data_IF_650253501153
#
_entry.id   IF_650253501153
#
_cell.length_a   1.000
_cell.length_b   1.000
_cell.length_c   1.000
_cell.angle_alpha   90.00
_cell.angle_beta   90.00
_cell.angle_gamma   90.00
#
_symmetry.space_group_name_H-M   'P 1'
#
loop_
_entity.id
_entity.type
_entity.pdbx_description
1 polymer ?
#
# COMPACT_ATOMS: atom_id res chain seq x y z
N UNK A 1 -7.35 -16.32 1.38
CA UNK A 1 -6.07 -17.07 2.09
C UNK A 1 -6.31 -16.54 3.47
N UNK A 2 -5.87 -17.64 4.41
CA UNK A 2 -5.45 -17.53 5.84
C UNK A 2 -4.44 -17.65 6.24
N UNK A 3 -3.85 -16.68 7.05
CA UNK A 3 -2.34 -17.22 7.56
C UNK A 3 -2.19 -15.92 8.84
N UNK A 4 -1.46 -16.65 9.65
CA UNK A 4 -1.70 -15.95 11.34
C UNK A 4 -2.93 -15.76 12.03
N UNK A 5 -3.74 -16.62 11.97
CA UNK A 5 -5.36 -16.36 12.22
C UNK A 5 -5.71 -15.26 11.58
N UNK A 6 -5.70 -14.88 10.52
CA UNK A 6 -6.56 -14.07 9.95
C UNK A 6 -6.59 -14.48 8.67
N UNK A 7 -7.40 -13.68 7.76
CA UNK A 7 -8.33 -13.89 6.12
C UNK A 7 -7.76 -12.35 5.54
N UNK A 8 -7.14 -13.28 4.60
CA UNK A 8 -6.34 -12.45 3.79
C UNK A 8 -7.20 -12.33 1.87
N UNK A 9 -7.35 -11.11 1.00
CA UNK A 9 -7.11 -11.20 -0.52
C UNK A 9 -5.68 -11.03 -0.59
N UNK A 10 -5.76 -12.21 -2.11
CA UNK A 10 -4.72 -12.17 -2.99
C UNK A 10 -4.67 -11.19 -3.87
N UNK A 11 -3.96 -10.27 -3.96
CA UNK A 11 -3.86 -9.18 -4.57
C UNK A 11 -3.24 -9.74 -6.29
N UNK A 12 -2.36 -10.17 -6.02
CA UNK A 12 -1.42 -10.93 -7.07
C UNK A 12 -0.11 -11.51 -6.85
N UNK A 13 0.08 -13.00 -7.22
CA UNK A 13 1.94 -13.07 -7.71
C UNK A 13 2.74 -12.38 -8.09
N UNK A 14 4.07 -12.40 -7.57
CA UNK A 14 5.05 -11.12 -7.85
C UNK A 14 5.64 -12.34 -8.76
N UNK A 15 6.77 -11.32 -9.74
CA UNK A 15 7.82 -11.88 -10.45
C UNK A 15 8.73 -13.12 -10.00
N UNK A 16 9.21 -12.91 -8.52
CA UNK A 16 9.98 -13.67 -7.86
C UNK A 16 9.07 -14.98 -7.22
N UNK A 17 7.70 -15.17 -7.73
CA UNK A 17 7.01 -15.89 -7.25
C UNK A 17 5.95 -16.02 -5.61
N UNK A 18 6.58 -14.84 -5.11
CA UNK A 18 5.52 -14.59 -3.38
C UNK A 18 4.30 -14.02 -3.78
N UNK A 19 3.73 -14.46 -3.19
CA UNK A 19 1.90 -14.08 -3.48
C UNK A 19 1.87 -12.79 -2.57
N UNK A 20 1.62 -11.64 -3.22
CA UNK A 20 1.32 -10.54 -2.75
C UNK A 20 -0.45 -10.40 -2.09
N UNK A 21 0.05 -9.96 -0.75
CA UNK A 21 -1.90 -10.31 0.26
C UNK A 21 -2.50 -9.20 0.76
N UNK A 22 -3.32 -8.74 1.02
CA UNK A 22 -3.70 -7.33 1.55
C UNK A 22 -4.80 -8.29 3.25
N UNK A 23 -4.88 -7.32 3.98
CA UNK A 23 -5.64 -8.04 5.21
C UNK A 23 -7.11 -7.74 4.63
N UNK A 24 -8.07 -8.64 5.04
CA UNK A 24 -9.30 -8.77 4.97
C UNK A 24 -10.00 -9.28 6.18
N UNK A 25 -9.42 -9.68 7.32
CA UNK A 25 -10.44 -9.67 8.53
C UNK A 25 -10.14 -10.38 9.64
N UNK A 26 -10.72 -10.26 10.50
CA UNK A 26 -10.73 -12.14 11.24
C UNK A 26 -11.73 -13.33 10.89
N UNK A 27 -13.08 -12.50 10.28
CA UNK A 27 -13.42 -13.30 9.42
C UNK A 27 -13.54 -13.85 7.85
N UNK A 28 -14.45 -14.22 7.51
CA UNK A 28 -14.45 -14.23 5.52
C UNK A 28 -15.77 -13.79 5.35
N UNK A 29 -15.31 -13.05 3.90
CA UNK A 29 -15.99 -11.69 3.67
C UNK A 29 -16.49 -11.79 2.43
N UNK A 30 -17.84 -11.30 2.25
CA UNK A 30 -17.96 -11.57 0.53
C UNK A 30 -17.53 -10.54 -0.62
N UNK A 31 -17.41 -10.65 -1.63
CA UNK A 31 -17.31 -9.28 -2.39
C UNK A 31 -18.26 -8.23 -2.43
N UNK A 32 -17.95 -6.71 -2.44
CA UNK A 32 -18.56 -6.15 -2.36
C UNK A 32 -19.50 -5.64 -0.67
N UNK A 33 -19.14 -6.60 0.09
CA UNK A 33 -19.47 -6.37 1.60
C UNK A 33 -18.23 -5.36 2.16
N UNK A 34 -19.48 -4.64 3.07
CA UNK A 34 -18.65 -3.43 3.89
C UNK A 34 -18.36 -4.05 5.24
N UNK A 35 -17.52 -4.18 5.81
CA UNK A 35 -17.25 -4.01 7.07
C UNK A 35 -15.67 -3.71 7.57
N UNK A 36 -16.27 -2.88 9.47
CA UNK A 36 -14.84 -2.46 9.70
C UNK A 36 -13.93 -3.71 10.24
N UNK A 37 -13.82 -5.13 10.38
CA UNK A 37 -13.38 -6.14 10.52
C UNK A 37 -12.45 -6.12 9.53
N UNK A 38 -12.63 -5.65 8.15
CA UNK A 38 -11.59 -5.48 6.82
C UNK A 38 -10.55 -4.57 7.19
N UNK A 39 -10.17 -4.09 8.07
CA UNK A 39 -9.07 -3.05 8.36
C UNK A 39 -9.12 -3.04 10.04
N UNK A 40 -7.36 -2.91 10.02
CA UNK A 40 -7.15 -2.82 11.72
C UNK A 40 -6.74 -1.54 12.60
N UNK A 41 -7.28 -0.53 12.03
CA UNK A 41 -8.11 0.60 12.62
C UNK A 41 -8.06 1.92 11.46
N UNK A 42 -7.86 2.64 12.41
CA UNK A 42 -7.82 4.20 11.42
C UNK A 42 -6.32 4.75 12.08
N UNK A 43 -6.32 5.81 10.91
CA UNK A 43 -5.18 6.66 11.29
C UNK A 43 -5.02 7.65 10.23
N UNK A 44 -3.94 8.77 10.56
CA UNK A 44 -3.17 9.81 9.55
C UNK A 44 -1.84 9.20 8.86
N UNK A 45 -1.48 9.48 7.96
CA UNK A 45 -0.93 9.10 6.83
C UNK A 45 0.76 9.80 7.78
N UNK A 46 0.44 10.57 7.79
CA UNK A 46 1.88 11.79 8.47
C UNK A 46 0.90 12.75 9.20
N UNK A 47 1.70 13.38 10.30
CA UNK A 47 0.56 14.81 10.93
C UNK A 47 0.98 15.93 10.29
N UNK A 48 1.87 15.88 9.64
CA UNK A 48 1.54 16.91 8.77
C UNK A 48 1.61 16.84 7.05
N UNK A 49 1.01 18.55 6.60
CA UNK A 49 1.20 18.25 5.36
C UNK A 49 1.02 19.31 4.48
N UNK A 50 1.85 20.11 5.00
CA UNK A 50 2.83 21.63 4.55
C UNK A 50 3.96 21.24 3.78
N UNK A 51 4.55 19.82 3.66
CA UNK A 51 5.77 19.65 3.02
C UNK A 51 5.80 18.60 1.89
N UNK A 52 5.78 18.11 0.73
CA UNK A 52 6.07 17.10 0.10
C UNK A 52 6.69 16.25 0.98
N UNK A 53 7.40 16.48 1.62
CA UNK A 53 8.02 15.02 2.25
C UNK A 53 7.23 14.11 2.88
N UNK A 54 6.20 14.88 3.21
CA UNK A 54 4.60 14.19 4.16
C UNK A 54 4.55 13.17 3.30
N UNK A 55 4.43 13.14 1.95
CA UNK A 55 4.15 11.31 1.31
C UNK A 55 4.41 10.52 1.37
N UNK A 56 5.81 10.44 2.16
CA UNK A 56 6.59 9.37 2.22
C UNK A 56 6.49 8.18 3.11
N UNK A 57 6.55 7.16 2.98
CA UNK A 57 5.87 6.15 3.87
C UNK A 57 7.18 6.40 4.67
N UNK A 58 8.15 6.64 4.33
CA UNK A 58 9.33 7.34 5.23
C UNK A 58 9.72 8.18 4.75
N UNK A 59 10.52 9.21 5.87
CA UNK A 59 10.68 10.63 4.49
C UNK A 59 12.14 11.26 5.66
N UNK A 60 12.50 12.32 4.91
CA UNK A 60 13.86 13.28 5.00
C UNK A 60 13.46 14.68 4.16
N UNK A 61 12.99 16.01 5.32
CA UNK A 61 12.55 16.74 4.46
C UNK A 61 13.92 17.80 3.79
N UNK A 62 13.56 18.24 2.34
CA UNK A 62 14.23 18.32 1.45
C UNK A 62 14.61 17.31 0.45
N UNK A 63 14.70 15.71 0.40
CA UNK A 63 14.61 15.06 -0.20
C UNK A 63 13.69 13.82 -0.61
N UNK A 64 13.41 13.90 -2.05
CA UNK A 64 12.20 13.53 -2.19
C UNK A 64 12.30 11.70 -2.17
N UNK A 65 13.34 10.85 -1.99
CA UNK A 65 13.41 9.81 -1.23
C UNK A 65 13.82 9.36 -0.11
N UNK A 66 13.60 10.62 0.74
CA UNK A 66 14.48 10.35 2.29
C UNK A 66 14.10 9.28 3.02
N UNK A 67 14.40 8.84 3.84
CA UNK A 67 13.97 7.49 4.90
C UNK A 67 14.90 7.43 6.12
N UNK A 68 14.70 8.90 6.85
CA UNK A 68 15.43 9.31 8.29
C UNK A 68 14.34 9.22 9.19
N UNK A 69 12.82 9.31 9.21
CA UNK A 69 11.37 9.36 9.88
C UNK A 69 10.56 8.97 9.28
N UNK A 70 9.99 7.68 10.09
CA UNK A 70 8.82 6.92 9.70
C UNK A 70 7.59 7.69 9.77
N UNK A 71 6.56 7.48 8.73
CA UNK A 71 5.29 8.56 8.65
C UNK A 71 4.60 7.32 9.89
N UNK A 72 3.24 8.03 10.10
CA UNK A 72 2.44 7.54 11.60
C UNK A 72 2.30 6.49 10.99
N UNK A 73 1.80 6.04 9.78
CA UNK A 73 0.87 4.96 9.43
C UNK A 73 2.02 3.46 9.23
N UNK A 74 3.53 3.87 9.00
CA UNK A 74 4.10 2.92 9.08
C UNK A 74 4.52 2.44 10.76
N UNK A 75 4.22 3.62 11.57
CA UNK A 75 4.68 2.72 13.30
C UNK A 75 3.32 1.73 13.37
N UNK A 76 2.02 2.55 13.02
CA UNK A 76 0.65 1.54 13.09
C UNK A 76 1.32 -0.14 12.42
N UNK A 77 1.36 -0.11 11.12
CA UNK A 77 1.93 -1.28 10.39
C UNK A 77 3.17 -2.38 11.20
N UNK A 78 4.17 -1.25 11.68
CA UNK A 78 4.86 -2.21 12.26
C UNK A 78 4.75 -2.47 13.32
N UNK A 79 4.20 -2.34 14.50
CA UNK A 79 3.45 -2.63 15.50
C UNK A 79 2.77 -4.16 15.21
N UNK A 80 1.57 -3.99 14.15
CA UNK A 80 0.74 -4.61 14.15
C UNK A 80 1.62 -5.97 13.60
N UNK A 81 2.27 -5.46 12.56
CA UNK A 81 3.66 -6.87 12.02
C UNK A 81 4.21 -7.32 13.32
N UNK A 82 4.70 -6.68 14.32
CA UNK A 82 5.39 -7.74 15.03
C UNK A 82 4.46 -8.25 16.05
N UNK A 83 3.39 -7.87 16.66
CA UNK A 83 2.41 -8.54 17.32
C UNK A 83 2.52 -9.48 16.96
N UNK A 84 1.77 -9.59 15.43
CA UNK A 84 0.60 -10.46 15.15
C UNK A 84 1.10 -12.04 13.83
N UNK A 85 2.52 -11.26 13.40
CA UNK A 85 3.39 -12.25 12.41
C UNK A 85 4.69 -12.76 12.99
N UNK A 86 5.29 -11.41 13.68
CA UNK A 86 6.59 -11.92 14.02
C UNK A 86 6.42 -12.39 15.58
N UNK A 87 5.98 -12.30 16.35
CA UNK A 87 5.97 -12.36 17.73
C UNK A 87 5.07 -13.97 17.71
N UNK A 88 4.54 -14.27 16.95
CA UNK A 88 4.02 -15.91 16.58
C UNK A 88 5.09 -16.74 15.91
N UNK A 89 5.76 -16.25 15.47
CA UNK A 89 7.05 -17.00 14.99
C UNK A 89 6.60 -17.41 13.47
N UNK A 90 5.72 -16.68 12.41
CA UNK A 90 5.40 -16.70 10.97
C UNK A 90 6.14 -15.81 9.96
N UNK A 91 7.32 -15.35 10.41
CA UNK A 91 8.04 -14.31 9.87
C UNK A 91 8.76 -15.19 8.95
N UNK A 92 9.22 -16.14 9.09
CA UNK A 92 10.01 -17.27 8.16
C UNK A 92 8.82 -17.69 6.85
N UNK A 93 7.57 -17.31 6.74
CA UNK A 93 6.56 -17.35 5.85
C UNK A 93 6.54 -16.47 4.97
N UNK A 94 7.10 -15.04 5.53
CA UNK A 94 7.02 -13.77 4.59
C UNK A 94 8.59 -13.59 4.00
N UNK A 95 8.28 -13.04 2.86
CA UNK A 95 9.23 -12.51 1.68
C UNK A 95 9.81 -11.98 2.12
N UNK A 96 11.29 -11.69 2.12
CA UNK A 96 12.31 -10.77 2.76
C UNK A 96 12.47 -9.84 1.17
N UNK A 97 12.50 -10.29 0.11
CA UNK A 97 13.12 -9.91 -1.30
C UNK A 97 11.61 -9.38 -1.95
N UNK A 98 10.19 -9.12 -1.75
CA UNK A 98 9.38 -8.57 -2.17
C UNK A 98 9.17 -7.41 -1.63
N UNK A 99 9.12 -6.20 -2.00
CA UNK A 99 9.09 -4.69 -1.56
C UNK A 99 7.53 -4.18 -1.64
N UNK A 100 7.75 -3.04 -1.01
CA UNK A 100 6.64 -1.80 -1.65
C UNK A 100 6.70 -0.60 -2.44
N UNK A 101 5.86 -0.50 -2.99
CA UNK A 101 7.18 0.82 -3.98
C UNK A 101 6.11 2.09 -3.40
N UNK A 102 6.69 2.86 -3.04
CA UNK A 102 6.11 3.94 -2.97
C UNK A 102 5.75 5.12 -3.85
N UNK A 103 6.38 4.73 -4.99
CA UNK A 103 6.18 5.34 -6.39
C UNK A 103 6.22 7.17 -6.38
N UNK A 104 7.43 7.67 -5.21
CA UNK A 104 7.18 9.20 -5.07
C UNK A 104 8.48 9.72 -6.03
N UNK A 105 7.74 9.11 -7.48
CA UNK A 105 8.31 9.82 -8.92
C UNK A 105 7.86 11.39 -9.32
N UNK A 106 8.65 12.37 -8.84
CA UNK A 106 7.90 13.95 -8.90
C UNK A 106 7.89 14.56 -10.63
N UNK A 107 6.93 15.11 -10.25
CA UNK A 107 6.41 15.98 -11.32
C UNK A 107 6.01 17.42 -11.06
N UNK A 108 6.33 18.33 -12.01
CA UNK A 108 5.93 19.51 -11.88
C UNK A 108 4.49 19.92 -12.91
N UNK A 109 4.37 18.48 -14.02
CA UNK A 109 3.68 18.58 -14.81
C UNK A 109 2.35 17.80 -14.41
N UNK A 110 1.57 17.90 -14.38
CA UNK A 110 0.46 16.98 -14.53
C UNK A 110 -0.28 15.99 -15.18
N UNK A 111 0.40 15.81 -16.55
CA UNK A 111 -0.19 15.08 -17.50
C UNK A 111 1.42 14.22 -17.97
N UNK A 112 2.66 14.47 -17.39
CA UNK A 112 4.08 14.09 -17.75
C UNK A 112 5.01 13.90 -16.98
N UNK A 113 5.66 12.87 -16.74
CA UNK A 113 6.55 12.29 -15.67
C UNK A 113 8.19 13.49 -15.99
N UNK A 114 8.34 14.41 -15.29
CA UNK A 114 9.99 15.01 -15.59
C UNK A 114 10.79 15.09 -14.33
N UNK A 115 10.23 14.69 -13.29
CA UNK A 115 11.32 14.71 -12.20
C UNK A 115 12.12 15.67 -11.13
N UNK A 116 10.83 17.03 -11.71
CA UNK A 116 11.06 18.03 -10.94
C UNK A 116 9.88 18.10 -9.92
N UNK A 117 10.08 19.06 -8.84
CA UNK A 117 9.66 18.47 -7.63
C UNK A 117 9.90 18.10 -6.75
N UNK A 118 9.11 17.61 -5.50
CA UNK A 118 8.84 16.60 -4.79
C UNK A 118 9.73 17.05 -3.60
N UNK A 119 9.92 18.15 -3.67
CA UNK A 119 10.57 18.80 -1.89
C UNK A 119 9.51 20.44 -1.47
N UNK A 120 10.01 20.53 0.32
CA UNK A 120 9.67 21.66 -0.06
C UNK A 120 7.61 21.91 0.07
N UNK A 121 7.65 23.08 -0.64
CA UNK A 121 6.24 23.60 -1.11
C UNK A 121 6.19 23.27 -2.35
N UNK A 122 6.64 22.93 -3.37
CA UNK A 122 7.08 22.92 -4.88
C UNK A 122 5.53 22.20 -5.28
N UNK A 123 4.68 22.43 -6.40
CA UNK A 123 3.87 22.27 -6.68
C UNK A 123 4.30 20.68 -7.54
N UNK A 124 3.79 19.75 -7.35
CA UNK A 124 3.96 18.25 -7.19
C UNK A 124 2.89 17.08 -7.33
N UNK A 125 2.99 16.60 -8.76
CA UNK A 125 2.33 15.27 -9.06
C UNK A 125 3.24 14.08 -9.21
N UNK A 126 2.53 13.44 -8.20
CA UNK A 126 3.89 11.73 -8.94
C UNK A 126 2.98 11.15 -9.75
N UNK A 127 4.14 9.58 -10.20
CA UNK A 127 3.75 9.01 -10.83
C UNK A 127 2.56 8.42 -10.82
N UNK A 128 1.73 8.00 -9.79
CA UNK A 128 0.23 7.26 -9.39
C UNK A 128 -0.75 8.53 -10.29
N UNK A 129 -0.58 9.68 -10.05
CA UNK A 129 -1.74 10.82 -10.75
C UNK A 129 -1.62 10.72 -11.80
N UNK A 130 -0.18 11.00 -12.95
CA UNK A 130 -0.15 11.44 -13.95
C UNK A 130 -0.66 10.13 -14.50
N UNK A 131 -0.61 8.77 -13.97
CA UNK A 131 -0.43 7.48 -14.27
C UNK A 131 -2.32 7.20 -14.52
N UNK A 132 -2.97 7.66 -13.29
CA UNK A 132 -4.12 6.91 -12.94
C UNK A 132 -5.88 8.45 -13.03
N UNK A 133 -4.95 9.22 -13.24
CA UNK A 133 -6.04 10.40 -13.37
C UNK A 133 -6.34 10.86 -14.73
N UNK A 134 -5.40 10.75 -15.67
CA UNK A 134 -5.78 11.03 -17.51
C UNK A 134 -6.61 9.83 -17.68
N UNK A 135 -7.24 9.88 -19.04
CA UNK A 135 -8.16 9.06 -19.40
C UNK A 135 -7.66 8.20 -19.98
N UNK A 136 -6.47 7.53 -20.23
CA UNK A 136 -5.75 6.34 -20.82
C UNK A 136 -5.74 5.09 -19.93
N UNK A 137 -5.70 5.85 -18.08
CA UNK A 137 -5.13 4.77 -16.78
C UNK A 137 -4.15 3.47 -17.27
N UNK A 138 -3.03 4.01 -16.51
CA UNK A 138 -1.76 3.33 -17.45
C UNK A 138 -1.21 2.77 -16.14
N UNK A 139 -1.75 1.71 -15.32
CA UNK A 139 -0.96 1.21 -14.13
C UNK A 139 -0.25 0.73 -14.30
N UNK A 140 0.88 0.81 -13.18
CA UNK A 140 2.18 -0.18 -13.40
C UNK A 140 2.52 -1.26 -12.38
N UNK A 141 2.55 -2.56 -12.47
CA UNK A 141 3.06 -2.96 -11.48
C UNK A 141 4.84 -2.61 -10.74
N UNK A 142 6.19 -2.66 -11.62
CA UNK A 142 6.90 -2.29 -11.49
C UNK A 142 7.39 -0.76 -10.59
N UNK A 143 7.90 -0.83 -9.78
CA UNK A 143 8.76 0.15 -9.05
C UNK A 143 9.58 0.72 -9.87
N UNK A 144 9.54 2.14 -10.67
CA UNK A 144 10.58 2.18 -11.44
C UNK A 144 11.78 3.12 -10.95
N UNK A 145 11.97 3.54 -9.41
CA UNK A 145 13.14 4.06 -8.60
C UNK A 145 13.51 2.57 -7.44
N UNK A 146 14.46 2.20 -7.20
CA UNK A 146 15.00 1.19 -6.85
C UNK A 146 15.25 2.14 -5.30
N UNK A 147 15.06 3.68 -5.13
CA UNK A 147 15.52 3.88 -3.96
C UNK A 147 14.18 4.01 -3.49
N UNK A 148 12.87 3.81 -3.80
CA UNK A 148 11.83 4.03 -3.34
C UNK A 148 11.04 2.65 -3.71
N UNK A 149 11.99 1.68 -3.64
CA UNK A 149 11.32 0.42 -3.77
C UNK A 149 11.78 -0.25 -2.13
N UNK A 150 10.76 0.12 -1.14
CA UNK A 150 10.98 -0.52 0.52
C UNK A 150 11.04 -1.95 0.81
N UNK A 151 12.20 -2.42 1.05
CA UNK A 151 12.75 -3.75 1.40
C UNK A 151 13.15 -3.66 2.47
N UNK A 152 13.42 -4.78 3.13
CA UNK A 152 13.90 -5.05 4.82
C UNK A 152 15.34 -5.27 4.15
N UNK A 153 16.31 -5.14 5.90
CA UNK A 153 17.49 -5.09 5.22
C UNK A 153 18.29 -6.53 4.81
N UNK A 154 17.54 -7.49 4.81
CA UNK A 154 17.91 -8.85 4.32
C UNK A 154 17.90 -8.93 2.84
N UNK A 155 17.58 -7.98 2.02
CA UNK A 155 16.86 -8.28 0.59
C UNK A 155 18.15 -7.82 -0.27
N UNK A 156 17.96 -8.28 -1.15
CA UNK A 156 18.76 -7.57 -2.14
C UNK A 156 18.60 -6.93 -3.16
N UNK A 157 17.58 -6.35 -3.27
CA UNK A 157 17.55 -5.54 -3.82
C UNK A 157 16.53 -4.03 -3.09
N UNK A 158 15.96 -2.92 -3.39
CA UNK A 158 15.14 -1.67 -2.94
C UNK A 158 16.00 -0.84 -2.25
N UNK A 159 15.67 -0.50 -1.50
CA UNK A 159 16.60 0.75 -0.20
C UNK A 159 16.40 -0.33 0.85
N UNK A 160 16.35 -1.14 1.52
CA UNK A 160 16.74 -1.88 2.70
C UNK A 160 16.22 -1.29 3.99
N UNK A 161 15.35 -0.43 3.93
CA UNK A 161 15.28 0.48 5.11
C UNK A 161 13.97 0.13 6.19
N UNK A 162 13.34 -1.23 5.33
CA UNK A 162 12.09 -1.76 5.82
C UNK A 162 12.46 -2.17 7.08
N UNK A 163 12.44 -2.34 8.86
CA UNK A 163 12.31 -3.10 9.38
C UNK A 163 11.90 -4.58 9.70
N UNK A 164 10.15 -4.13 9.24
CA UNK A 164 9.19 -5.19 8.53
C UNK A 164 8.99 -5.09 7.24
N UNK A 165 8.53 -6.20 7.00
CA UNK A 165 8.59 -6.63 5.39
C UNK A 165 6.82 -6.02 5.23
N UNK A 166 6.04 -5.53 5.63
CA UNK A 166 5.12 -5.09 5.74
C UNK A 166 4.77 -3.33 4.87
N UNK A 167 3.55 -3.67 4.31
CA UNK A 167 2.80 -1.75 4.03
C UNK A 167 2.16 -1.88 3.68
N UNK A 168 1.93 -0.94 2.55
CA UNK A 168 0.15 -0.74 2.06
C UNK A 168 0.06 -1.60 0.40
N UNK A 169 -0.92 -1.34 0.42
CA UNK A 169 -1.80 -1.21 -1.47
C UNK A 169 -1.40 -0.26 -2.69
N UNK A 170 -0.74 -0.11 -3.57
CA UNK A 170 -0.42 0.78 -4.16
C UNK A 170 -1.38 1.51 -4.93
N UNK A 171 -1.65 2.58 -5.60
CA UNK A 171 -2.64 3.00 -6.50
C UNK A 171 -3.18 2.56 -7.88
N UNK A 172 -1.38 1.94 -8.43
CA UNK A 172 -1.67 0.95 -9.41
C UNK A 172 -2.54 -0.46 -8.93
N UNK A 173 -2.02 -1.15 -7.92
CA UNK A 173 -3.26 -1.98 -7.55
C UNK A 173 -4.28 -2.12 -7.61
N UNK A 174 -4.63 -1.28 -6.98
CA UNK A 174 -5.89 -0.76 -6.68
C UNK A 174 -6.50 -0.19 -7.90
N UNK A 175 -6.21 0.49 -8.72
CA UNK A 175 -6.66 0.69 -10.48
C UNK A 175 -6.80 -0.30 -11.53
N UNK A 176 -6.19 -1.97 -11.31
CA UNK A 176 -5.92 -2.95 -11.57
C UNK A 176 -6.97 -3.48 -11.10
N UNK A 177 -7.50 -3.57 -10.03
CA UNK A 177 -8.40 -4.52 -8.87
C UNK A 177 -10.05 -3.97 -9.58
N UNK A 178 -10.07 -2.67 -10.15
CA UNK A 178 -11.11 -2.13 -10.88
C UNK A 178 -11.38 -0.82 -10.57
N UNK A 179 -11.15 -0.23 -9.58
CA UNK A 179 -11.27 1.16 -9.24
C UNK A 179 -11.05 2.39 -10.02
N UNK A 180 -11.52 3.41 -10.27
CA UNK A 180 -11.33 4.44 -11.42
C UNK A 180 -11.29 5.73 -11.08
N UNK A 181 -10.56 6.50 -10.94
CA UNK A 181 -10.21 7.85 -9.97
C UNK A 181 -11.66 8.49 -10.74
N UNK A 182 -12.26 8.74 -9.43
CA UNK A 182 -13.66 9.80 -9.69
C UNK A 182 -14.97 8.68 -10.27
N UNK A 183 -14.60 7.58 -10.10
CA UNK A 183 -15.89 6.84 -10.91
C UNK A 183 -16.25 5.52 -9.83
N UNK A 184 -17.52 6.00 -9.07
CA UNK A 184 -18.38 4.92 -8.32
C UNK A 184 -18.06 3.10 -9.06
N UNK A 185 -17.35 2.57 -8.47
CA UNK A 185 -17.63 1.03 -8.29
C UNK A 185 -17.84 0.40 -7.48
N UNK A 186 -18.44 -0.32 -7.12
CA UNK A 186 -19.05 -1.37 -5.52
C UNK A 186 -18.68 -2.66 -6.06
N UNK A 187 -18.58 -3.19 -7.13
CA UNK A 187 -18.14 -4.41 -7.45
C UNK A 187 -16.75 -5.07 -7.73
N UNK A 188 -15.88 -4.42 -6.98
CA UNK A 188 -14.61 -4.74 -7.46
C UNK A 188 -14.15 -5.39 -6.52
N UNK A 189 -13.02 -6.15 -6.54
CA UNK A 189 -12.64 -7.03 -5.80
C UNK A 189 -11.90 -6.71 -4.45
N UNK A 190 -11.27 -5.39 -4.38
CA UNK A 190 -10.77 -4.89 -2.98
C UNK A 190 -11.80 -4.01 -2.72
N UNK A 191 -13.00 -3.47 -2.79
CA UNK A 191 -13.89 -3.02 -2.47
C UNK A 191 -14.56 -3.40 -1.06
N UNK A 192 -14.53 -2.18 -0.50
CA UNK A 192 -14.29 -2.52 1.50
C UNK A 192 -15.87 -2.23 2.29
N UNK A 193 -16.40 -1.16 1.55
CA UNK A 193 -17.09 0.25 2.46
C UNK A 193 -16.69 1.30 2.71
N UNK A 194 -14.94 0.87 3.29
CA UNK A 194 -14.19 1.63 3.54
C UNK A 194 -13.54 2.12 3.11
N UNK A 195 -13.20 3.77 3.57
CA UNK A 195 -11.90 4.51 3.11
C UNK A 195 -10.63 3.89 3.79
N UNK A 196 -9.84 3.43 2.54
CA UNK A 196 -8.38 3.17 3.07
C UNK A 196 -7.17 3.51 2.16
N UNK A 197 -6.46 3.77 3.06
CA UNK A 197 -5.01 4.24 2.93
C UNK A 197 -4.21 3.55 1.71
N UNK A 198 -3.63 3.89 0.66
CA UNK A 198 -2.43 3.51 -0.08
C UNK A 198 -1.34 3.69 0.22
N UNK A 199 -0.46 3.10 -0.18
CA UNK A 199 1.02 3.77 -0.04
C UNK A 199 1.54 5.01 -1.16
N UNK A 200 0.52 5.02 -2.02
CA UNK A 200 0.86 5.91 -3.42
C UNK A 200 0.92 7.54 -3.26
N UNK A 201 1.45 8.03 -3.10
CA UNK A 201 1.52 9.66 -3.14
C UNK A 201 0.33 10.20 -4.27
N UNK A 202 -0.23 11.58 -4.34
CA UNK A 202 -1.21 11.71 -5.51
C UNK A 202 -0.43 13.03 -5.58
N UNK A 203 -0.82 14.22 -5.08
CA UNK A 203 -0.08 15.52 -5.71
C UNK A 203 0.34 15.82 -4.37
N UNK A 204 1.21 17.15 -4.45
CA UNK A 204 1.11 17.87 -3.22
C UNK A 204 1.17 19.47 -4.09
N UNK A 205 0.17 20.09 -3.61
CA UNK A 205 -0.23 21.45 -3.97
C UNK A 205 0.32 23.12 -3.55
N UNK A 206 1.41 23.38 -3.27
CA UNK A 206 1.68 24.54 -1.86
C UNK A 206 1.51 24.23 -0.96
N UNK A 207 0.74 25.30 -0.26
CA UNK A 207 0.81 25.19 1.40
C UNK A 207 0.14 24.32 1.93
N UNK A 208 -0.05 23.48 2.93
CA UNK A 208 -0.79 22.19 3.82
C UNK A 208 -2.23 21.70 2.23
N UNK A 209 -1.13 21.19 1.50
CA UNK A 209 -2.33 20.53 0.39
C UNK A 209 -1.36 19.00 -0.22
N UNK A 210 -0.62 18.04 0.84
CA UNK A 210 -0.49 17.33 0.76
C UNK A 210 -1.11 16.17 0.38
N UNK A 211 -1.38 15.16 -0.45
CA UNK A 211 -2.08 14.04 -0.73
C UNK A 211 -1.79 12.43 -0.98
N UNK A 212 -2.53 11.70 -0.18
CA UNK A 212 -2.00 10.41 -0.50
C UNK A 212 -3.22 10.07 -1.58
N UNK A 213 -3.11 8.38 -2.50
CA UNK A 213 -4.22 7.77 -2.93
C UNK A 213 -4.99 7.14 -1.73
N UNK A 214 -5.83 6.94 -2.27
CA UNK A 214 -7.15 5.78 -1.22
C UNK A 214 -7.74 5.17 -1.87
N UNK A 215 -8.58 4.44 -1.78
CA UNK A 215 -9.75 3.74 -1.78
C UNK A 215 -10.49 4.17 -1.22
N UNK A 216 -11.35 5.21 -1.85
CA UNK A 216 -12.84 5.29 -1.18
C UNK A 216 -13.69 4.38 -0.73
N UNK A 217 -15.10 4.98 -0.28
CA UNK A 217 -15.95 4.18 0.86
C UNK A 217 -16.95 4.00 -0.50
N UNK A 218 -16.75 5.06 -1.23
CA UNK A 218 -17.57 5.12 -2.22
C UNK A 218 -17.23 3.88 -3.96
N UNK A 219 -16.02 3.64 -3.54
CA UNK A 219 -15.46 2.56 -3.96
C UNK A 219 -14.48 3.12 -5.65
N UNK A 220 -14.58 4.81 -5.50
CA UNK A 220 -13.95 4.96 -6.56
C UNK A 220 -11.97 5.06 -6.00
N UNK A 221 -11.04 5.43 -7.03
CA UNK A 221 -10.21 5.65 -6.44
C UNK A 221 -9.99 7.21 -6.31
N UNK A 222 -9.43 7.57 -5.24
CA UNK A 222 -9.63 9.01 -4.55
C UNK A 222 -8.22 9.49 -4.31
N UNK A 223 -8.26 10.98 -3.59
CA UNK A 223 -7.14 11.15 -2.81
C UNK A 223 -7.42 11.82 -1.77
N UNK A 224 -6.75 12.56 -1.00
CA UNK A 224 -6.93 12.95 0.44
C UNK A 224 -5.32 13.56 1.06
N UNK A 225 -6.11 14.28 2.41
CA UNK A 225 -5.02 14.87 2.93
C UNK A 225 -4.19 13.75 3.96
N UNK A 226 -2.98 13.81 3.93
CA UNK A 226 -2.20 12.87 4.75
C UNK A 226 -2.49 12.90 6.55
N UNK A 227 -3.10 14.02 6.18
CA UNK A 227 -3.35 14.01 8.13
C UNK A 227 -5.01 13.74 8.36
N UNK A 228 -5.58 13.48 7.66
CA UNK A 228 -6.75 12.97 7.38
C UNK A 228 -6.65 11.66 7.90
N UNK A 229 -7.84 10.89 8.94
CA UNK A 229 -7.83 9.47 9.31
C UNK A 229 -8.76 8.68 9.23
N UNK A 230 -7.77 7.78 8.22
CA UNK A 230 -8.56 6.83 7.36
C UNK A 230 -7.83 5.67 7.68
N UNK A 231 -8.61 4.13 7.31
CA UNK A 231 -8.72 2.54 7.45
C UNK A 231 -7.02 2.84 6.55
N UNK A 232 -6.42 1.40 7.50
CA UNK A 232 -5.08 0.85 7.31
C UNK A 232 -5.73 -0.89 7.06
N UNK A 233 -5.24 -1.30 5.78
CA UNK A 233 -5.15 -2.42 5.26
C UNK A 233 -3.65 -3.14 5.08
N UNK A 234 -3.00 -3.78 6.31
CA UNK A 234 -2.08 -4.47 6.07
C UNK A 234 -2.07 -5.00 4.52
N UNK A 235 -0.23 -5.15 3.99
CA UNK A 235 -0.13 -6.13 2.64
C UNK A 235 1.27 -6.35 3.28
N UNK A 236 1.28 -7.78 3.22
CA UNK A 236 2.71 -8.33 2.73
C UNK A 236 2.34 -9.79 1.46
N UNK A 237 3.57 -9.90 1.72
CA UNK A 237 4.05 -10.65 1.03
C UNK A 237 4.36 -12.51 0.95
N UNK A 238 3.38 -13.37 1.05
CA UNK A 238 3.84 -14.87 1.40
C UNK A 238 5.45 -15.32 0.35
N UNK A 239 6.18 -15.99 1.07
CA UNK A 239 7.29 -15.83 0.68
C UNK A 239 6.94 -17.87 -0.68
N UNK A 240 7.84 -17.25 -1.67
CA UNK A 240 7.70 -18.04 -3.16
C UNK A 240 7.30 -19.97 -2.41
N UNK A 241 8.41 -20.39 -1.49
CA UNK A 241 8.59 -21.70 -0.94
C UNK A 241 7.53 -22.05 0.11
N UNK A 242 6.55 -21.45 0.20
CA UNK A 242 5.32 -22.25 1.28
C UNK A 242 4.53 -23.17 0.68
N UNK A 243 4.15 -23.91 1.24
CA UNK A 243 3.29 -24.56 1.18
C UNK A 243 1.82 -24.61 1.40
N UNK A 244 0.96 -24.43 0.41
CA UNK A 244 -0.25 -24.11 0.53
C UNK A 244 -1.18 -25.80 0.36
N UNK A 245 -2.42 -25.54 1.42
CA UNK A 245 -3.07 -26.07 1.25
C UNK A 245 -4.93 -25.82 1.00
N UNK A 246 -5.87 -26.04 1.13
CA UNK A 246 -7.28 -26.05 0.21
C UNK A 246 -7.48 -25.42 -1.18
N UNK A 247 -8.30 -25.24 -1.80
CA UNK A 247 -8.80 -25.34 -2.89
C UNK A 247 -9.03 -23.41 -3.30
N UNK A 248 -9.00 -22.75 -2.39
CA UNK A 248 -9.13 -20.80 -2.59
C UNK A 248 -10.14 -20.62 -2.75
N UNK A 249 -11.71 -21.22 -2.52
CA UNK A 249 -12.90 -20.67 -2.47
C UNK A 249 -13.22 -19.76 -0.97
N UNK A 250 -14.09 -19.22 -0.75
CA UNK A 250 -14.72 -18.39 0.46
C UNK A 250 -14.51 -19.65 1.44
N UNK A 251 -15.61 -20.85 1.36
CA UNK A 251 -15.29 -22.41 2.14
C UNK A 251 -14.52 -22.94 2.43
N UNK A 252 -13.57 -22.91 1.63
CA UNK A 252 -12.49 -24.10 1.63
C UNK A 252 -10.88 -22.72 1.21
N UNK A 253 -10.81 -21.92 2.00
CA UNK A 253 -9.73 -20.47 1.16
C UNK A 253 -8.09 -21.26 1.45
N UNK A 254 -7.78 -21.07 0.59
CA UNK A 254 -5.88 -21.47 0.58
C UNK A 254 -5.69 -21.08 2.40
N UNK A 255 -4.77 -21.97 2.83
CA UNK A 255 -3.70 -22.01 3.97
C UNK A 255 -2.43 -21.74 3.71
N UNK A 256 -1.69 -21.25 4.44
CA UNK A 256 -0.45 -21.40 4.57
C UNK A 256 0.30 -22.35 6.01
N UNK A 257 0.86 -23.57 5.55
CA UNK A 257 0.88 -24.74 6.58
C UNK A 257 1.99 -24.15 7.35
N UNK A 258 1.42 -24.65 8.73
CA UNK A 258 2.18 -24.38 9.55
C UNK A 258 2.71 -23.02 10.24
N UNK A 259 1.32 -21.91 9.98
CA UNK A 259 0.87 -20.85 10.17
C UNK A 259 -0.68 -20.42 10.58
N UNK A 260 -1.32 -21.64 11.25
CA UNK A 260 -2.28 -21.05 11.40
C UNK A 260 -2.28 -20.35 13.09
#
# INVERSE_FOLDING_TARGET
MKFAGYYWRIIRINGDGSIRIIYDGTSAHANGESSDDRQIGNTVYNNLRNDNAYVGYMYTSGQVHGLETDSTIKGVLDDWYTTNIANKGYGDKISKEAGFCGDREPSTSSSSSNGAGGTGTIATYYGGYIRLVNDRKEPILKCNSSADLYTVSGSNKGNKALTNPIGLITADEIGMSGAVWNINNYNYFLYTGNTVWSISPSYSEGWFNTRMFLIDSNGWLSSDYVDSIWGIRPVINIASDVTLSGTGTANDPYIVEGAE
#
